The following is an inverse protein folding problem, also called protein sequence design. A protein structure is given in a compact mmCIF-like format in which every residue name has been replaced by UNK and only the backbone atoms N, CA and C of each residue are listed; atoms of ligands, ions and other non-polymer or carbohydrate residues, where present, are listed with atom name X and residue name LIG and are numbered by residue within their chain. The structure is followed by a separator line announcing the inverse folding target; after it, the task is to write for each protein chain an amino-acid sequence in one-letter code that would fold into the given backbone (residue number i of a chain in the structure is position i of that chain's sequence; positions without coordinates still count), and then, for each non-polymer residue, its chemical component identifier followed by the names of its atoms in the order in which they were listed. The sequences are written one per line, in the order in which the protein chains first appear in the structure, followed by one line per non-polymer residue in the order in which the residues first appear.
data_IF_907780666042
#
_entry.id   IF_907780666042
#
_cell.length_a   1.000
_cell.length_b   1.000
_cell.length_c   1.000
_cell.angle_alpha   90.00
_cell.angle_beta   90.00
_cell.angle_gamma   90.00
#
_symmetry.space_group_name_H-M   'P 1'
#
loop_
_entity.id
_entity.type
_entity.pdbx_description
1 polymer ?
#
# COMPACT_ATOMS: atom_id res chain seq x y z
N UNK A 1 7.49 27.33 17.30
CA UNK A 1 7.84 25.83 17.85
C UNK A 1 6.75 24.71 17.86
N UNK A 2 5.79 25.21 16.91
CA UNK A 2 4.60 24.09 16.92
C UNK A 2 5.40 22.81 15.48
N UNK A 3 6.22 23.27 14.68
CA UNK A 3 6.05 22.52 13.85
C UNK A 3 7.24 21.51 13.68
N UNK A 4 7.97 21.33 14.45
CA UNK A 4 8.63 20.29 15.10
C UNK A 4 7.96 18.94 16.12
N UNK A 5 6.87 19.59 16.35
CA UNK A 5 6.29 18.50 17.41
C UNK A 5 5.26 17.40 15.85
N UNK A 6 4.74 17.83 14.99
CA UNK A 6 4.19 17.58 14.22
C UNK A 6 4.57 16.10 13.18
N UNK A 7 5.72 16.92 12.96
CA UNK A 7 6.78 15.77 11.87
C UNK A 7 7.19 14.93 12.57
N UNK A 8 7.82 14.67 13.70
CA UNK A 8 8.07 13.63 14.86
C UNK A 8 6.90 12.91 14.70
N UNK A 9 6.16 12.86 14.54
CA UNK A 9 4.57 11.66 15.11
C UNK A 9 4.96 10.99 13.73
N UNK A 10 5.31 11.61 12.67
CA UNK A 10 4.79 10.76 11.37
C UNK A 10 5.65 9.37 11.38
N UNK A 11 7.12 9.08 11.34
CA UNK A 11 7.43 7.95 11.20
C UNK A 11 7.28 6.90 12.92
N UNK A 12 6.75 7.46 13.97
CA UNK A 12 6.40 6.44 15.09
C UNK A 12 4.91 5.88 14.98
N UNK A 13 4.14 7.12 13.97
CA UNK A 13 2.63 6.67 13.40
C UNK A 13 2.62 4.96 12.53
N UNK A 14 3.74 5.62 11.50
CA UNK A 14 3.98 4.77 10.82
C UNK A 14 4.42 3.29 11.53
N UNK A 15 5.54 3.33 12.35
CA UNK A 15 6.29 2.47 13.17
C UNK A 15 5.03 1.21 13.78
N UNK A 16 4.40 1.98 14.52
CA UNK A 16 3.24 1.69 14.95
C UNK A 16 1.95 1.15 14.08
N UNK A 17 1.83 1.26 12.98
CA UNK A 17 0.46 0.54 12.66
C UNK A 17 1.42 0.10 11.27
N UNK A 18 3.10 -0.18 11.70
CA UNK A 18 3.43 -1.95 10.84
C UNK A 18 3.50 -2.82 12.23
N UNK A 19 3.80 -2.59 13.45
CA UNK A 19 3.69 -3.62 14.55
C UNK A 19 2.48 -3.91 14.51
N UNK A 20 1.00 -3.43 14.79
CA UNK A 20 -0.01 -3.77 14.27
C UNK A 20 -0.56 -4.67 12.90
N UNK A 21 0.05 -3.90 11.95
CA UNK A 21 -0.59 -5.19 10.80
C UNK A 21 0.50 -6.59 10.67
N UNK A 22 1.89 -6.51 11.62
CA UNK A 22 2.15 -7.37 11.82
C UNK A 22 1.94 -8.66 12.82
N UNK A 23 1.76 -8.15 13.80
CA UNK A 23 0.91 -8.56 14.73
C UNK A 23 -0.54 -9.52 14.86
N UNK A 24 -0.98 -8.50 13.71
CA UNK A 24 -2.44 -9.20 13.16
C UNK A 24 -2.32 -10.30 12.10
N UNK A 25 -1.40 -10.14 11.79
CA UNK A 25 -1.56 -11.43 10.60
C UNK A 25 -0.73 -12.46 11.28
N UNK A 26 -1.43 -14.08 10.77
CA UNK A 26 -1.13 -15.16 11.44
C UNK A 26 0.77 -15.60 11.17
N UNK A 27 1.70 -15.83 11.91
CA UNK A 27 2.78 -16.17 12.02
C UNK A 27 2.64 -17.81 11.43
N UNK A 28 3.16 -17.81 10.03
CA UNK A 28 3.95 -19.51 9.52
C UNK A 28 4.97 -19.91 10.29
N UNK A 29 4.54 -20.62 11.45
CA UNK A 29 5.60 -21.60 12.30
C UNK A 29 5.89 -22.79 11.97
N UNK A 30 6.52 -22.97 10.57
CA UNK A 30 7.03 -24.64 9.79
C UNK A 30 8.65 -24.04 9.76
N UNK A 31 8.51 -24.63 10.74
CA UNK A 31 9.94 -25.17 11.07
C UNK A 31 9.84 -26.76 11.40
N UNK A 32 9.47 -27.56 10.88
CA UNK A 32 10.46 -29.22 10.60
C UNK A 32 10.99 -30.07 9.49
N UNK A 33 11.84 -30.33 9.05
CA UNK A 33 12.03 -31.86 8.33
C UNK A 33 11.70 -32.22 7.73
N UNK A 34 12.66 -32.49 6.87
CA UNK A 34 12.50 -33.86 5.76
C UNK A 34 11.93 -35.42 6.31
N UNK A 35 11.66 -36.26 5.81
CA UNK A 35 11.56 -37.86 5.27
C UNK A 35 11.08 -38.00 4.09
N UNK A 36 11.31 -38.91 3.55
CA UNK A 36 10.96 -39.43 1.62
C UNK A 36 9.59 -40.36 1.94
N UNK A 37 8.42 -40.01 0.68
CA UNK A 37 8.16 -41.37 0.45
C UNK A 37 7.08 -42.17 0.43
N UNK A 38 5.73 -41.53 -0.10
CA UNK A 38 4.80 -42.60 -0.81
C UNK A 38 4.03 -42.21 -1.97
N UNK A 39 3.83 -42.78 -2.77
CA UNK A 39 2.91 -42.50 -3.99
C UNK A 39 1.68 -43.34 -3.35
N UNK A 40 0.33 -42.63 -3.35
CA UNK A 40 -0.55 -43.08 -3.05
C UNK A 40 -2.27 -42.13 -3.75
N UNK A 41 -2.08 -42.56 -5.04
CA UNK A 41 -3.59 -42.44 -5.47
C UNK A 41 -4.61 -41.34 -5.20
N UNK A 42 -4.92 -40.69 -6.41
CA UNK A 42 -5.91 -39.87 -6.90
C UNK A 42 -7.07 -40.86 -5.96
N UNK A 43 -7.89 -40.60 -5.13
CA UNK A 43 -9.13 -41.33 -4.08
C UNK A 43 -9.80 -39.69 -4.27
N UNK A 44 -10.51 -39.55 -5.14
CA UNK A 44 -12.47 -38.34 -4.69
C UNK A 44 -12.43 -39.23 -3.49
N UNK A 45 -12.67 -38.52 -2.39
CA UNK A 45 -13.39 -38.33 -1.10
C UNK A 45 -13.80 -37.20 -1.09
N UNK A 46 -15.60 -37.20 -1.48
CA UNK A 46 -16.02 -35.89 -1.14
C UNK A 46 -16.93 -36.23 0.47
N UNK A 47 -16.34 -34.87 0.83
CA UNK A 47 -17.11 -34.57 2.36
C UNK A 47 -16.22 -34.90 3.31
N UNK A 48 -15.62 -33.55 3.76
CA UNK A 48 -16.13 -33.28 5.12
C UNK A 48 -15.47 -31.58 5.23
N UNK A 49 -16.67 -30.78 5.86
CA UNK A 49 -16.62 -29.08 6.10
C UNK A 49 -15.05 -28.53 6.64
N UNK A 50 -14.42 -28.03 5.99
CA UNK A 50 -13.44 -26.78 6.24
C UNK A 50 -14.01 -25.54 5.62
N UNK A 51 -15.21 -25.60 6.87
CA UNK A 51 -15.73 -23.70 6.31
C UNK A 51 -14.70 -22.93 6.47
N UNK A 52 -14.21 -22.60 5.27
CA UNK A 52 -13.04 -21.40 5.68
C UNK A 52 -14.82 -20.16 6.08
N UNK A 53 -14.14 -19.85 7.18
CA UNK A 53 -15.25 -19.08 7.60
C UNK A 53 -15.37 -17.95 6.99
N UNK A 54 -16.32 -17.76 5.89
CA UNK A 54 -16.68 -16.71 5.14
C UNK A 54 -16.95 -15.26 5.88
N UNK A 55 -17.19 -15.41 7.05
CA UNK A 55 -16.74 -14.10 7.82
C UNK A 55 -15.17 -13.81 7.89
N UNK A 56 -14.41 -15.01 8.28
CA UNK A 56 -12.75 -14.30 8.29
C UNK A 56 -11.96 -13.94 7.52
N UNK A 57 -12.38 -14.67 5.85
CA UNK A 57 -12.31 -13.85 4.87
C UNK A 57 -12.49 -12.47 4.67
N UNK A 58 -13.51 -12.28 4.66
CA UNK A 58 -14.75 -11.15 4.91
C UNK A 58 -14.21 -9.64 5.44
N UNK A 59 -13.87 -10.41 6.81
CA UNK A 59 -13.63 -9.45 7.75
C UNK A 59 -11.72 -9.25 7.78
N UNK A 60 -11.22 -9.68 7.37
CA UNK A 60 -9.57 -9.64 6.76
C UNK A 60 -9.48 -8.85 5.13
N UNK A 61 -10.74 -9.14 4.32
CA UNK A 61 -11.05 -8.24 3.08
C UNK A 61 -10.90 -6.54 3.52
N UNK A 62 -12.21 -6.34 4.84
CA UNK A 62 -12.47 -5.27 5.34
C UNK A 62 -11.40 -4.57 5.96
N UNK A 63 -10.46 -5.19 6.68
CA UNK A 63 -9.08 -4.75 6.85
C UNK A 63 -8.41 -4.37 6.11
N UNK A 64 -7.90 -5.09 5.19
CA UNK A 64 -7.25 -4.86 3.77
C UNK A 64 -7.84 -3.44 3.22
N UNK A 65 -8.98 -3.21 3.62
CA UNK A 65 -9.43 -2.00 2.71
C UNK A 65 -9.08 -0.66 3.43
N UNK A 66 -9.46 -0.63 4.89
CA UNK A 66 -8.90 0.23 5.49
C UNK A 66 -7.76 0.56 5.91
N UNK A 67 -7.21 -0.30 5.56
CA UNK A 67 -5.23 -0.06 5.39
C UNK A 67 -4.92 0.25 4.32
N UNK A 68 -5.93 -0.04 3.17
CA UNK A 68 -5.70 0.58 2.15
C UNK A 68 -5.98 2.67 1.74
N UNK A 69 -7.01 2.28 2.29
CA UNK A 69 -7.46 3.71 2.30
C UNK A 69 -6.77 4.80 3.30
N UNK A 70 -5.96 4.30 4.66
CA UNK A 70 -5.31 4.88 5.31
C UNK A 70 -3.41 5.24 5.04
N UNK A 71 -3.08 3.91 3.69
CA UNK A 71 -1.74 4.33 2.84
C UNK A 71 -2.28 5.56 2.17
N UNK A 72 -3.59 5.52 1.91
CA UNK A 72 -3.92 6.68 0.89
C UNK A 72 -3.48 7.70 1.19
N UNK A 73 -4.26 7.81 2.76
CA UNK A 73 -3.92 9.41 3.34
C UNK A 73 -2.59 9.33 3.72
N UNK A 74 -1.82 8.64 4.36
CA UNK A 74 -0.19 8.85 4.36
C UNK A 74 0.33 9.48 3.45
N UNK A 75 0.27 9.02 2.06
CA UNK A 75 0.72 9.43 0.29
C UNK A 75 0.49 10.75 0.66
N UNK A 76 -0.90 11.21 0.83
CA UNK A 76 -1.08 11.94 0.79
C UNK A 76 -0.45 13.63 1.47
N UNK A 77 -0.58 12.79 2.50
CA UNK A 77 0.01 13.88 3.74
C UNK A 77 1.65 14.40 3.78
N UNK A 78 2.29 12.81 3.13
CA UNK A 78 3.51 12.87 2.59
C UNK A 78 4.04 13.48 1.48
N UNK A 79 2.62 13.96 0.48
CA UNK A 79 2.60 14.61 -0.81
C UNK A 79 2.81 16.21 -0.31
N UNK A 80 2.03 16.40 0.49
CA UNK A 80 2.00 17.75 0.82
C UNK A 80 3.36 18.38 1.80
N UNK A 81 3.89 17.66 3.12
CA UNK A 81 4.67 18.24 3.44
C UNK A 81 6.23 17.81 2.85
N UNK A 82 5.73 17.06 1.48
CA UNK A 82 7.33 17.38 0.91
C UNK A 82 7.50 18.63 -0.03
N UNK A 83 6.00 18.74 -0.47
CA UNK A 83 5.72 20.04 -1.50
C UNK A 83 6.33 21.37 -1.20
N UNK A 84 5.47 21.53 0.51
CA UNK A 84 5.58 22.68 1.61
C UNK A 84 7.41 22.44 2.03
N UNK A 85 7.82 21.19 2.21
CA UNK A 85 9.66 21.30 2.57
C UNK A 85 10.21 21.99 1.56
N UNK A 86 10.12 21.35 0.27
CA UNK A 86 10.61 21.57 -1.11
C UNK A 86 10.66 23.24 -1.35
N UNK A 87 9.22 23.83 -1.32
CA UNK A 87 9.21 25.38 -1.35
C UNK A 87 9.95 26.28 -0.19
N UNK A 88 9.95 25.88 0.70
CA UNK A 88 10.50 26.31 1.82
C UNK A 88 12.36 26.76 1.68
N UNK A 89 13.02 24.94 1.06
CA UNK A 89 13.86 24.83 0.73
C UNK A 89 14.54 25.77 0.07
N UNK A 90 13.51 26.29 -1.28
CA UNK A 90 13.81 27.07 -2.46
C UNK A 90 13.44 28.84 -2.09
N UNK A 91 12.91 28.58 -1.10
CA UNK A 91 13.13 30.44 -0.87
C UNK A 91 13.89 30.99 -0.27
N UNK A 92 14.50 29.63 0.61
CA UNK A 92 15.73 30.40 1.91
C UNK A 92 16.76 30.11 1.04
N UNK A 93 16.87 29.34 -0.29
CA UNK A 93 18.30 29.40 -0.91
C UNK A 93 18.94 30.20 -1.15
N UNK A 94 18.14 31.68 -1.69
CA UNK A 94 18.84 32.90 -1.88
C UNK A 94 19.12 33.45 -1.19
N UNK A 95 18.59 33.41 0.23
CA UNK A 95 18.83 34.00 1.20
C UNK A 95 20.16 33.42 1.89
N UNK A 96 20.75 32.52 1.76
CA UNK A 96 21.99 31.89 2.02
C UNK A 96 23.48 32.79 1.71
N UNK A 97 22.97 33.27 0.54
CA UNK A 97 23.94 34.19 -0.01
C UNK A 97 23.95 36.10 0.34
N UNK A 98 22.79 36.21 1.68
CA UNK A 98 22.86 37.45 2.01
C UNK A 98 23.64 38.09 2.79
N UNK A 99 24.27 39.07 2.23
CA UNK A 99 25.29 39.87 3.27
C UNK A 99 24.71 40.29 4.79
N UNK A 100 23.23 40.16 4.55
CA UNK A 100 22.85 40.64 6.24
C UNK A 100 22.99 39.06 6.93
N UNK A 101 23.60 38.94 7.83
CA UNK A 101 24.09 37.63 8.96
C UNK A 101 22.54 37.44 9.26
N UNK A 102 21.82 38.09 10.36
CA UNK A 102 20.31 37.62 10.36
C UNK A 102 19.54 36.93 9.69
N UNK A 103 19.32 37.27 8.32
CA UNK A 103 18.43 36.99 6.83
C UNK A 103 19.75 35.23 7.05
N UNK A 104 20.74 35.23 6.71
CA UNK A 104 21.47 34.21 7.05
C UNK A 104 21.37 33.32 7.54
N UNK A 105 21.12 33.64 9.34
CA UNK A 105 20.82 32.86 10.36
C UNK A 105 19.16 32.46 10.24
N UNK A 106 18.61 32.72 9.68
CA UNK A 106 16.96 32.73 9.50
C UNK A 106 17.01 31.41 8.28
N UNK A 107 17.95 31.84 7.29
CA UNK A 107 17.64 30.66 6.32
C UNK A 107 18.47 29.21 6.27
N UNK A 108 19.56 29.43 7.22
CA UNK A 108 19.78 28.07 7.73
C UNK A 108 19.31 27.26 8.81
N UNK A 109 18.44 27.96 9.68
CA UNK A 109 16.78 27.44 10.30
C UNK A 109 16.15 26.67 9.12
N UNK A 110 15.87 27.88 8.54
CA UNK A 110 14.66 26.93 7.30
C UNK A 110 15.18 25.74 6.95
N UNK A 111 16.78 25.79 6.22
CA UNK A 111 17.48 25.14 5.84
C UNK A 111 17.17 23.23 6.81
N UNK A 112 17.28 23.77 7.80
CA UNK A 112 17.71 22.71 8.85
C UNK A 112 16.23 22.21 9.06
N UNK A 113 15.18 22.64 9.45
CA UNK A 113 13.86 22.01 9.25
C UNK A 113 13.09 21.64 7.87
N UNK A 114 13.50 22.51 6.87
CA UNK A 114 13.17 21.26 5.34
C UNK A 114 13.54 20.31 5.28
N UNK A 115 15.14 20.63 5.44
CA UNK A 115 15.94 18.91 5.39
C UNK A 115 15.52 17.98 6.30
N UNK A 116 15.43 18.08 7.22
CA UNK A 116 14.64 17.42 8.58
C UNK A 116 13.06 16.82 7.89
N UNK A 117 12.34 17.30 7.52
CA UNK A 117 11.35 17.41 7.51
C UNK A 117 10.94 16.16 6.12
N UNK A 118 12.38 16.81 5.16
CA UNK A 118 11.97 15.49 4.22
C UNK A 118 12.59 14.07 4.12
N UNK A 119 13.60 14.43 4.98
CA UNK A 119 13.80 13.12 5.72
C UNK A 119 12.91 12.32 6.24
N UNK A 120 12.67 12.56 6.96
CA UNK A 120 11.45 12.38 7.66
C UNK A 120 9.98 11.46 6.95
N UNK A 121 9.50 12.38 5.65
CA UNK A 121 9.34 12.03 4.76
C UNK A 121 9.40 10.55 3.39
N UNK A 122 10.71 10.97 3.41
CA UNK A 122 11.79 9.87 2.41
C UNK A 122 11.62 8.17 3.80
N UNK A 123 11.74 8.39 5.05
CA UNK A 123 11.49 7.70 6.05
C UNK A 123 10.10 7.04 5.91
N UNK A 124 8.91 7.80 6.01
CA UNK A 124 7.53 7.30 5.64
C UNK A 124 7.40 6.51 4.41
N UNK A 125 8.22 6.93 3.68
CA UNK A 125 8.00 6.48 2.16
C UNK A 125 8.13 4.87 2.06
N UNK A 126 9.15 4.86 2.84
CA UNK A 126 10.33 3.38 3.32
C UNK A 126 9.19 2.34 3.99
N UNK A 127 8.21 3.01 4.88
CA UNK A 127 7.20 2.26 5.34
C UNK A 127 6.15 2.25 4.72
N UNK A 128 5.39 3.24 4.15
CA UNK A 128 4.50 3.15 3.04
C UNK A 128 4.77 1.42 2.08
N UNK A 129 5.66 2.45 1.59
CA UNK A 129 6.29 0.87 0.42
C UNK A 129 6.15 -0.67 1.21
N UNK A 130 6.90 -1.06 2.38
CA UNK A 130 6.54 -2.36 3.07
C UNK A 130 4.96 -3.02 3.02
N UNK A 131 4.93 -1.63 3.93
CA UNK A 131 2.87 -1.80 4.37
C UNK A 131 1.89 -2.14 3.04
N UNK A 132 2.81 -1.72 2.02
CA UNK A 132 1.73 -2.47 0.77
C UNK A 132 2.40 -3.49 -0.05
N UNK A 133 3.84 -3.53 0.13
CA UNK A 133 3.70 -4.80 -0.15
C UNK A 133 3.06 -6.61 0.56
N UNK A 134 3.51 -6.16 2.09
CA UNK A 134 2.69 -6.68 2.99
C UNK A 134 1.08 -7.19 2.66
N UNK A 135 0.36 -5.81 2.56
CA UNK A 135 -0.78 -6.25 1.98
C UNK A 135 -0.95 -6.71 0.83
N UNK A 136 -0.45 -6.95 -0.24
CA UNK A 136 -0.26 -7.85 -1.33
C UNK A 136 -0.24 -8.92 -1.31
N UNK A 137 0.63 -8.88 -0.68
CA UNK A 137 1.00 -10.80 -0.16
C UNK A 137 0.09 -10.80 1.00
N UNK A 138 -0.94 -10.83 1.40
CA UNK A 138 -1.64 -10.92 2.18
C UNK A 138 -2.93 -11.24 1.37
N UNK A 139 -3.08 -10.16 0.05
CA UNK A 139 -4.42 -10.65 -0.77
C UNK A 139 -3.77 -11.96 -1.85
N UNK A 140 -2.80 -12.05 -2.27
CA UNK A 140 -2.04 -12.98 -2.58
C UNK A 140 -2.30 -14.06 -1.93
N UNK A 141 -2.12 -14.63 -0.39
CA UNK A 141 -2.12 -15.98 0.38
C UNK A 141 -3.88 -16.10 0.16
N UNK A 142 -4.84 -14.92 0.62
CA UNK A 142 -6.39 -15.24 0.67
C UNK A 142 -7.03 -15.25 -0.55
N UNK A 143 -6.55 -14.78 -1.67
CA UNK A 143 -7.40 -14.35 -2.81
C UNK A 143 -6.84 -15.21 -4.32
N UNK A 144 -5.40 -15.85 -3.96
CA UNK A 144 -4.74 -16.11 -4.98
C UNK A 144 -4.00 -17.56 -4.93
N UNK A 145 -4.66 -18.57 -4.66
CA UNK A 145 -3.91 -20.25 -4.02
C UNK A 145 -4.32 -20.76 -5.62
N UNK A 146 -3.33 -20.68 -6.48
CA UNK A 146 -3.10 -21.41 -7.58
C UNK A 146 -2.42 -20.33 -8.31
N UNK A 147 -1.32 -21.07 -9.36
CA UNK A 147 -0.61 -20.89 -10.14
C UNK A 147 -0.05 -19.73 -10.74
N UNK A 148 1.35 -18.84 -10.79
CA UNK A 148 2.11 -19.09 -11.30
C UNK A 148 3.07 -18.69 -10.67
N UNK A 149 4.47 -19.49 -10.96
CA UNK A 149 5.88 -18.89 -11.40
C UNK A 149 5.55 -17.36 -11.37
N UNK A 150 6.50 -16.76 -11.34
CA UNK A 150 6.93 -15.51 -12.36
C UNK A 150 7.92 -15.62 -13.80
N UNK A 151 6.79 -15.71 -14.76
CA UNK A 151 6.66 -15.64 -15.84
C UNK A 151 7.19 -14.08 -16.12
N UNK A 152 8.42 -13.35 -16.09
CA UNK A 152 8.97 -12.53 -16.89
C UNK A 152 8.19 -12.44 -18.48
N UNK A 153 7.75 -11.01 -18.92
CA UNK A 153 7.49 -10.41 -20.09
C UNK A 153 6.08 -10.90 -20.78
N UNK A 154 5.18 -9.76 -20.44
CA UNK A 154 3.82 -9.93 -21.84
C UNK A 154 2.86 -8.92 -21.15
N UNK A 155 3.18 -7.72 -21.86
CA UNK A 155 2.44 -6.33 -22.06
C UNK A 155 1.07 -6.94 -23.16
N UNK A 156 -0.17 -7.72 -22.01
CA UNK A 156 -1.40 -7.69 -22.92
C UNK A 156 -2.44 -7.04 -22.00
N UNK A 157 -2.73 -5.73 -21.83
CA UNK A 157 -3.80 -5.42 -21.44
C UNK A 157 -5.48 -6.20 -21.32
N UNK A 158 -5.24 -6.99 -20.17
CA UNK A 158 -6.42 -7.60 -19.43
C UNK A 158 -7.85 -7.19 -19.89
N UNK A 159 -7.69 -5.55 -19.50
CA UNK A 159 -9.17 -4.97 -19.66
C UNK A 159 -9.87 -4.78 -20.94
N UNK A 160 -8.94 -4.37 -22.31
CA UNK A 160 -9.60 -4.72 -23.67
C UNK A 160 -10.29 -5.74 -23.64
N UNK A 161 -9.71 -6.87 -23.76
CA UNK A 161 -10.65 -8.30 -23.88
C UNK A 161 -11.73 -8.19 -23.15
N UNK A 162 -11.65 -7.89 -21.56
CA UNK A 162 -12.94 -7.64 -20.80
C UNK A 162 -13.73 -6.91 -20.84
N UNK A 163 -13.61 -5.64 -21.85
CA UNK A 163 -14.62 -4.57 -22.08
C UNK A 163 -15.38 -5.01 -23.09
N UNK A 164 -14.38 -5.31 -24.17
CA UNK A 164 -15.02 -5.79 -25.36
C UNK A 164 -16.22 -7.06 -25.69
N UNK A 165 -15.93 -8.04 -24.30
CA UNK A 165 -17.02 -8.87 -24.20
C UNK A 165 -18.29 -8.65 -23.62
N UNK A 166 -17.99 -7.56 -22.77
CA UNK A 166 -18.92 -7.26 -21.81
C UNK A 166 -20.14 -6.23 -22.80
N UNK A 167 -19.12 -5.49 -23.70
CA UNK A 167 -19.62 -4.03 -24.52
C UNK A 167 -21.29 -4.32 -25.38
N UNK A 168 -21.31 -5.62 -25.61
CA UNK A 168 -22.41 -5.80 -26.70
C UNK A 168 -23.54 -5.86 -25.45
N UNK A 169 -23.65 -6.61 -24.23
CA UNK A 169 -24.64 -7.01 -23.48
C UNK A 169 -25.04 -5.36 -23.14
N UNK A 170 -23.66 -4.39 -22.59
CA UNK A 170 -24.31 -3.08 -22.52
C UNK A 170 -24.99 -2.43 -23.53
N UNK A 171 -24.66 -2.41 -24.33
CA UNK A 171 -25.44 -1.63 -25.84
C UNK A 171 -27.55 -2.01 -25.63
N UNK A 172 -27.39 -3.34 -25.69
CA UNK A 172 -28.60 -4.45 -25.49
C UNK A 172 -29.53 -3.75 -24.37
N UNK A 173 -28.61 -3.61 -22.99
CA UNK A 173 -29.47 -3.45 -21.79
C UNK A 173 -30.14 -1.65 -21.92
N UNK A 174 -29.30 -1.12 -22.64
CA UNK A 174 -29.18 0.34 -22.63
C UNK A 174 -30.27 0.56 -24.31
N UNK A 175 -30.53 -0.14 -25.04
CA UNK A 175 -31.59 -0.52 -26.32
C UNK A 175 -33.03 -0.64 -25.62
N UNK A 176 -32.80 -1.70 -24.98
CA UNK A 176 -33.97 -2.12 -24.18
C UNK A 176 -34.74 -1.22 -23.14
N UNK A 177 -33.88 -0.23 -22.40
CA UNK A 177 -33.96 0.70 -21.28
C UNK A 177 -34.61 1.99 -22.42
N UNK A 178 -34.30 2.21 -23.88
CA UNK A 178 -35.50 2.80 -24.39
C UNK A 178 -37.01 2.70 -24.80
N UNK A 179 -37.03 1.39 -24.91
CA UNK A 179 -38.46 1.02 -25.29
C UNK A 179 -38.91 0.20 -24.17
N UNK A 180 -39.63 1.32 -23.55
CA UNK A 180 -40.44 1.38 -22.76
C UNK A 180 -41.66 2.01 -23.50
N UNK A 181 -42.17 1.23 -24.02
CA UNK A 181 -43.81 1.89 -24.71
C UNK A 181 -44.55 1.94 -23.27
#
# INVERSE_FOLDING_TARGET
MASKFESCELPRLAELFYAETTSKLPEDKSKKTHKDGSIFSVHSFSSENEKIDCNVTKLQFEHCEEMLIKLNEMKRYRRIVGSVGMSCLKAATPLLVSKKESACLIALEIVEGGTTALAKVEEAYKCEKKTKEAINETLRLYFFQEGDDIADDGDENRLLPAINKIWPYLILCIKNKTSVV
#
